data_IF_329277413621
#
_entry.id   IF_329277413621
#
_cell.length_a   1.000
_cell.length_b   1.000
_cell.length_c   1.000
_cell.angle_alpha   90.00
_cell.angle_beta   90.00
_cell.angle_gamma   90.00
#
_symmetry.space_group_name_H-M   'P 1'
#
loop_
_entity.id
_entity.type
_entity.pdbx_description
1 polymer ?
#
# COMPACT_ATOMS: atom_id res chain seq x y z
N UNK A 1 3.39 8.20 -3.53
CA UNK A 1 4.99 8.37 -3.08
C UNK A 1 6.13 7.26 -3.93
N UNK A 2 7.05 7.37 -4.21
CA UNK A 2 8.42 6.12 -4.28
C UNK A 2 8.80 6.67 -2.96
N UNK A 3 9.66 5.75 -2.38
CA UNK A 3 10.62 5.66 -1.85
C UNK A 3 11.83 5.15 -2.19
N UNK A 4 12.96 5.84 -1.80
CA UNK A 4 14.16 5.90 -2.43
C UNK A 4 15.04 6.02 -0.89
N UNK A 5 16.59 5.13 -0.81
CA UNK A 5 17.13 5.78 0.07
C UNK A 5 19.05 6.00 -0.44
N UNK A 6 19.60 6.55 0.45
CA UNK A 6 20.74 6.56 -0.20
C UNK A 6 21.79 6.16 1.03
N UNK A 7 22.68 5.24 1.05
CA UNK A 7 23.78 5.01 2.21
C UNK A 7 25.08 5.96 2.00
N UNK A 8 25.59 6.19 3.02
CA UNK A 8 26.52 7.65 3.26
C UNK A 8 27.11 7.11 4.67
N UNK A 9 28.47 7.96 4.73
CA UNK A 9 28.95 7.91 6.00
C UNK A 9 29.09 9.12 6.20
N UNK A 10 28.64 10.37 5.87
CA UNK A 10 28.24 11.53 5.97
C UNK A 10 27.84 11.72 7.55
N UNK A 11 28.50 12.45 8.30
CA UNK A 11 27.82 12.67 9.84
C UNK A 11 26.18 13.56 9.52
N UNK A 12 25.24 13.24 9.56
CA UNK A 12 23.81 14.14 9.52
C UNK A 12 23.14 14.08 11.13
N UNK A 13 22.47 14.63 11.08
CA UNK A 13 21.57 15.18 12.05
C UNK A 13 20.38 14.19 11.52
N UNK A 14 19.77 13.60 12.65
CA UNK A 14 18.69 12.47 12.09
C UNK A 14 17.58 13.34 12.89
N UNK A 15 16.57 13.19 11.85
CA UNK A 15 15.28 13.38 12.08
C UNK A 15 14.13 12.77 13.22
N UNK A 16 13.15 13.44 13.35
CA UNK A 16 12.37 13.02 14.57
C UNK A 16 11.57 12.08 13.97
N UNK A 17 11.32 10.93 13.94
CA UNK A 17 10.03 10.34 13.69
C UNK A 17 8.73 10.40 13.75
N UNK A 18 7.94 10.70 12.41
CA UNK A 18 6.07 11.11 12.65
C UNK A 18 5.61 9.73 13.81
N UNK A 19 4.43 10.00 14.00
CA UNK A 19 3.75 9.09 15.13
C UNK A 19 2.77 8.92 13.99
N UNK A 20 2.58 7.28 14.19
CA UNK A 20 1.03 7.24 13.22
C UNK A 20 -0.18 8.09 13.81
N UNK A 21 -0.86 7.89 12.54
CA UNK A 21 -2.26 8.99 12.81
C UNK A 21 -3.13 8.58 12.44
N UNK A 22 -3.28 7.15 11.91
CA UNK A 22 -4.91 6.27 11.61
C UNK A 22 -5.72 6.63 13.17
N UNK A 23 -5.66 6.44 13.70
CA UNK A 23 -6.59 6.90 15.06
C UNK A 23 -7.30 5.37 15.60
N UNK A 24 -8.52 5.56 14.90
CA UNK A 24 -9.88 4.22 15.05
C UNK A 24 -10.24 4.21 13.26
N UNK A 25 -9.55 4.42 12.90
CA UNK A 25 -10.15 4.31 11.29
C UNK A 25 -9.32 2.81 10.45
N UNK A 26 -10.53 2.46 10.10
CA UNK A 26 -10.69 1.24 9.74
C UNK A 26 -10.73 0.85 8.28
N UNK A 27 -11.25 2.03 7.81
CA UNK A 27 -10.90 2.07 6.19
C UNK A 27 -10.69 0.91 5.47
N UNK A 28 -9.31 1.14 5.33
CA UNK A 28 -8.70 0.29 4.67
C UNK A 28 -8.50 -1.57 4.68
N UNK A 29 -9.10 -1.54 5.98
CA UNK A 29 -9.46 -2.93 6.66
C UNK A 29 -10.32 -3.78 6.18
N UNK A 30 -11.57 -2.87 6.25
CA UNK A 30 -12.49 -3.22 5.36
C UNK A 30 -12.91 -3.08 3.99
N UNK A 31 -11.74 -2.68 3.22
CA UNK A 31 -11.73 -2.51 1.80
C UNK A 31 -11.30 -3.48 1.34
N UNK A 32 -10.19 -4.37 1.74
CA UNK A 32 -9.49 -5.21 1.57
C UNK A 32 -9.88 -6.47 1.33
N UNK A 33 -10.21 -6.65 -0.20
CA UNK A 33 -10.58 -8.05 -0.69
C UNK A 33 -10.22 -9.14 0.00
N UNK A 34 -8.80 -9.77 0.05
CA UNK A 34 -8.53 -10.72 0.72
C UNK A 34 -8.63 -10.80 1.95
N UNK A 35 -8.80 -9.67 3.17
CA UNK A 35 -8.55 -9.53 4.49
C UNK A 35 -6.94 -9.60 4.61
N UNK A 36 -6.20 -8.92 3.79
CA UNK A 36 -4.53 -9.25 4.35
C UNK A 36 -4.11 -8.41 5.33
N UNK A 37 -4.88 -7.41 5.66
CA UNK A 37 -4.60 -6.43 6.86
C UNK A 37 -5.29 -6.37 7.77
N UNK A 38 -4.96 -6.71 8.76
CA UNK A 38 -5.41 -6.49 10.23
C UNK A 38 -4.93 -5.41 11.11
N UNK A 39 -5.71 -5.26 12.07
CA UNK A 39 -5.69 -3.90 13.06
C UNK A 39 -4.23 -3.36 13.96
N UNK A 40 -3.47 -4.78 13.81
CA UNK A 40 -2.28 -4.55 14.48
C UNK A 40 -1.23 -5.23 12.83
N UNK A 41 -0.21 -4.49 12.63
CA UNK A 41 0.48 -4.44 11.42
C UNK A 41 1.04 -5.37 10.83
N UNK A 42 1.73 -6.08 12.56
CA UNK A 42 2.33 -7.63 12.47
C UNK A 42 1.54 -8.72 11.89
N UNK A 43 0.52 -8.58 12.35
CA UNK A 43 -0.60 -9.69 12.11
C UNK A 43 -1.04 -9.37 10.81
N UNK A 44 -1.14 -8.78 9.79
CA UNK A 44 -1.09 -8.85 8.62
C UNK A 44 -0.63 -10.22 7.79
N UNK A 45 -1.24 -10.66 6.76
CA UNK A 45 -1.20 -11.85 5.95
C UNK A 45 -0.77 -11.27 4.32
N UNK A 46 0.43 -10.85 4.28
CA UNK A 46 0.85 -10.18 3.16
C UNK A 46 0.76 -10.89 1.73
N UNK A 47 0.89 -12.90 2.26
CA UNK A 47 0.60 -13.67 1.05
C UNK A 47 -0.83 -13.95 0.48
N UNK A 48 -2.07 -13.17 1.09
CA UNK A 48 -3.04 -12.72 0.77
C UNK A 48 -3.50 -11.38 -0.19
N UNK A 49 -2.24 -10.67 0.36
CA UNK A 49 -2.75 -9.20 -0.45
C UNK A 49 -2.69 -9.15 -2.29
N UNK A 50 -3.47 -8.58 -2.47
CA UNK A 50 -3.59 -8.60 -3.77
C UNK A 50 -2.89 -8.61 -4.69
N UNK A 51 -2.60 -7.14 -4.61
CA UNK A 51 -1.03 -6.51 -5.25
C UNK A 51 0.18 -7.55 -5.40
N UNK A 52 0.31 -8.51 -4.50
CA UNK A 52 1.17 -9.83 -4.58
C UNK A 52 0.52 -10.93 -5.01
N UNK A 53 -0.64 -11.25 -4.81
CA UNK A 53 -1.44 -12.11 -5.71
C UNK A 53 -0.83 -12.08 -7.38
N UNK A 54 -1.55 -10.51 -7.40
CA UNK A 54 -0.74 -10.47 -9.35
C UNK A 54 -0.19 -10.89 -9.31
N UNK A 55 1.26 -11.00 -8.85
CA UNK A 55 2.97 -11.20 -9.77
C UNK A 55 2.88 -12.76 -9.03
N UNK A 56 2.15 -13.55 -9.06
CA UNK A 56 2.22 -14.47 -8.81
C UNK A 56 2.44 -15.20 -9.80
N UNK A 57 3.73 -16.36 -10.17
CA UNK A 57 3.01 -17.01 -11.43
C UNK A 57 2.11 -18.27 -11.69
N UNK A 58 1.70 -18.62 -10.49
CA UNK A 58 0.43 -19.46 -10.13
C UNK A 58 -0.37 -19.52 -9.03
N UNK A 59 -1.92 -19.08 -8.92
CA UNK A 59 -2.81 -18.20 -8.14
C UNK A 59 -3.60 -19.20 -8.16
N UNK A 60 -4.14 -19.59 -7.19
CA UNK A 60 -5.30 -20.38 -6.61
C UNK A 60 -6.48 -19.84 -6.86
N UNK A 61 -7.20 -20.87 -8.18
CA UNK A 61 -8.59 -20.42 -8.62
C UNK A 61 -9.94 -19.11 -7.73
N UNK A 62 -9.57 -20.18 -6.39
CA UNK A 62 -10.51 -19.39 -4.94
C UNK A 62 -10.23 -17.64 -5.04
N UNK A 63 -9.64 -17.46 -5.70
CA UNK A 63 -8.88 -15.53 -5.38
C UNK A 63 -9.25 -15.04 -7.11
N UNK A 64 -9.57 -15.54 -7.63
CA UNK A 64 -10.03 -14.97 -9.28
C UNK A 64 -11.41 -14.00 -9.10
N UNK A 65 -12.20 -13.80 -8.03
CA UNK A 65 -13.06 -13.29 -7.81
C UNK A 65 -12.94 -11.68 -7.27
N UNK A 66 -11.76 -11.90 -6.50
CA UNK A 66 -11.68 -11.19 -5.48
C UNK A 66 -10.72 -10.21 -6.31
N UNK A 67 -10.15 -10.47 -7.92
CA UNK A 67 -8.78 -9.35 -8.53
C UNK A 67 -9.76 -8.34 -9.17
N UNK A 68 -11.58 -8.53 -9.32
CA UNK A 68 -12.11 -7.30 -9.14
C UNK A 68 -11.18 -6.84 -10.87
N UNK A 69 -10.77 -7.15 -12.01
CA UNK A 69 -10.59 -6.80 -13.03
C UNK A 69 -9.19 -5.87 -12.95
N UNK A 70 -8.30 -6.46 -11.86
CA UNK A 70 -6.93 -5.76 -11.29
C UNK A 70 -6.14 -6.92 -11.87
N UNK A 71 -5.66 -6.34 -12.77
CA UNK A 71 -4.37 -7.25 -13.53
C UNK A 71 -3.02 -7.37 -13.19
N UNK A 72 -2.49 -6.06 -12.49
CA UNK A 72 -1.57 -5.73 -11.91
C UNK A 72 -1.36 -4.98 -10.47
N UNK A 73 -0.65 -5.24 -9.48
CA UNK A 73 -0.87 -4.77 -8.40
C UNK A 73 -2.35 -4.12 -7.58
N UNK A 74 -2.82 -3.22 -7.04
CA UNK A 74 -3.63 -3.05 -6.21
C UNK A 74 -3.51 -1.84 -5.16
N UNK A 75 -4.42 -0.66 -5.36
CA UNK A 75 -4.35 0.43 -5.07
C UNK A 75 -5.29 0.67 -3.77
N UNK A 76 -6.68 -0.67 -3.73
CA UNK A 76 -7.92 -0.13 -2.98
C UNK A 76 -7.32 0.36 -1.55
N UNK A 77 -6.72 0.01 -0.74
CA UNK A 77 -6.21 0.29 0.90
C UNK A 77 -5.43 1.79 0.68
N UNK A 78 -5.32 2.20 -0.58
CA UNK A 78 -4.95 4.01 -0.84
C UNK A 78 -5.69 4.48 -1.06
N UNK A 79 -6.44 4.14 -1.88
CA UNK A 79 -7.63 4.66 -2.47
C UNK A 79 -8.54 5.57 -1.36
N UNK A 80 -9.10 4.37 -0.43
CA UNK A 80 -10.01 4.41 0.66
C UNK A 80 -9.35 5.74 1.72
N UNK A 81 -8.04 5.21 1.76
CA UNK A 81 -7.62 6.13 2.93
C UNK A 81 -7.50 7.93 3.24
N UNK A 82 -8.19 8.22 3.53
CA UNK A 82 -8.70 9.59 4.21
C UNK A 82 -7.51 10.53 3.63
N UNK A 83 -6.33 10.55 3.90
CA UNK A 83 -5.21 11.34 3.80
C UNK A 83 -4.74 11.56 2.51
N UNK A 84 -5.12 10.06 1.79
CA UNK A 84 -5.06 10.53 -0.01
C UNK A 84 -5.55 11.41 -0.62
N UNK A 85 -6.74 11.59 -0.30
CA UNK A 85 -7.63 12.57 -0.58
C UNK A 85 -7.02 13.76 -1.39
N UNK A 86 -6.23 14.62 -0.75
CA UNK A 86 -5.53 15.44 -0.92
C UNK A 86 -4.30 15.85 -1.00
N UNK A 87 -3.75 14.68 -1.64
CA UNK A 87 -2.65 14.09 -1.87
C UNK A 87 -2.17 14.36 -3.10
N UNK A 88 -1.04 15.52 -3.21
CA UNK A 88 -0.83 16.66 -3.93
C UNK A 88 0.38 15.39 -5.21
N UNK A 89 -0.20 15.21 -5.96
CA UNK A 89 0.30 14.59 -7.40
C UNK A 89 1.46 15.40 -7.88
N UNK A 90 2.78 13.99 -8.69
CA UNK A 90 4.40 14.56 -9.20
C UNK A 90 3.68 15.91 -9.88
N UNK A 91 4.90 16.63 -9.79
CA UNK A 91 5.16 17.76 -11.01
C UNK A 91 6.09 16.71 -12.17
N UNK A 92 6.68 16.02 -12.08
CA UNK A 92 7.72 15.23 -12.92
C UNK A 92 6.87 14.18 -13.54
N UNK A 93 6.99 14.83 -14.87
CA UNK A 93 5.80 13.99 -16.46
C UNK A 93 5.52 12.59 -16.14
N UNK A 94 6.84 11.46 -16.35
CA UNK A 94 7.01 10.22 -15.89
C UNK A 94 6.60 9.48 -14.70
N UNK A 95 6.20 10.27 -13.57
CA UNK A 95 5.33 9.88 -12.24
C UNK A 95 4.15 10.23 -12.60
N UNK A 96 3.42 11.11 -13.32
CA UNK A 96 2.38 10.65 -13.50
C UNK A 96 1.12 10.06 -13.60
N UNK A 97 0.01 9.76 -12.49
CA UNK A 97 -0.69 8.30 -12.39
C UNK A 97 -1.72 8.81 -14.21
N UNK A 98 -1.72 7.48 -14.92
CA UNK A 98 -2.25 7.67 -16.04
C UNK A 98 -4.30 7.91 -15.85
#
# INVERSE_FOLDING_TARGET
IFLGEIITDLSLEIDIPVKESCRKCELCLNACPTNALKEQVKDNDFNRCLSYLTQKKHIDEYWFDKFKGKIFGCDICQDICPYNKEAKLSHIEEFKAF
#
